data_IF_435940838651
#
_entry.id   IF_435940838651
#
_cell.length_a   1.000
_cell.length_b   1.000
_cell.length_c   1.000
_cell.angle_alpha   90.00
_cell.angle_beta   90.00
_cell.angle_gamma   90.00
#
_symmetry.space_group_name_H-M   'P 1'
#
loop_
_entity.id
_entity.type
_entity.pdbx_description
1 polymer ?
#
# COMPACT_ATOMS: atom_id res chain seq x y z
N UNK A 1 -17.42 -5.04 8.47
CA UNK A 1 -17.09 -3.44 8.59
C UNK A 1 -15.82 -3.14 8.34
N UNK A 2 -14.79 -3.73 8.65
CA UNK A 2 -12.96 -3.83 8.51
C UNK A 2 -13.02 -4.20 6.87
N UNK A 3 -13.42 -5.04 6.71
CA UNK A 3 -13.32 -5.86 5.29
C UNK A 3 -13.80 -4.16 4.49
N UNK A 4 -14.69 -3.95 4.16
CA UNK A 4 -15.49 -3.16 3.33
C UNK A 4 -14.51 -2.15 3.31
N UNK A 5 -14.02 -1.53 4.55
CA UNK A 5 -13.12 -0.72 4.57
C UNK A 5 -11.64 -0.71 3.90
N UNK A 6 -11.30 -2.03 3.74
CA UNK A 6 -9.85 -2.55 3.43
C UNK A 6 -10.01 -2.38 1.51
N UNK A 7 -11.26 -3.35 1.52
CA UNK A 7 -11.08 -2.70 -0.47
C UNK A 7 -11.48 -1.95 -1.00
N UNK A 8 -12.37 -0.91 0.16
CA UNK A 8 -12.40 0.74 -0.50
C UNK A 8 -10.96 1.32 -0.50
N UNK A 9 -10.26 0.96 0.54
CA UNK A 9 -8.34 1.24 0.19
C UNK A 9 -8.10 1.05 -0.74
N UNK A 10 -8.20 -0.43 -1.57
CA UNK A 10 -7.65 -0.81 -2.55
C UNK A 10 -8.28 -0.47 -3.65
N UNK A 11 -9.58 0.05 -3.74
CA UNK A 11 -9.98 0.58 -4.74
C UNK A 11 -9.69 2.08 -4.94
N UNK A 12 -9.20 2.90 -3.77
CA UNK A 12 -9.00 3.99 -4.19
C UNK A 12 -7.30 4.42 -4.38
N UNK A 13 -6.67 3.15 -3.52
CA UNK A 13 -4.85 3.20 -4.15
C UNK A 13 -4.80 2.63 -5.73
N UNK A 14 -5.57 1.98 -6.61
CA UNK A 14 -5.52 1.55 -7.36
C UNK A 14 -6.10 2.17 -8.90
N UNK A 15 -7.25 3.32 -8.07
CA UNK A 15 -7.74 4.25 -9.02
C UNK A 15 -7.04 5.79 -9.32
N UNK A 16 -6.09 5.48 -8.43
CA UNK A 16 -4.91 6.60 -8.09
C UNK A 16 -6.40 8.07 -7.31
N UNK A 17 -7.15 7.56 -6.10
CA UNK A 17 -7.66 8.39 -5.58
C UNK A 17 -6.79 9.39 -4.19
N UNK A 18 -6.45 9.57 -4.32
CA UNK A 18 -5.54 10.41 -2.87
C UNK A 18 -6.39 10.94 -2.33
N UNK A 19 -7.40 11.31 -2.24
CA UNK A 19 -8.57 12.10 -1.23
C UNK A 19 -9.19 10.61 -1.17
N UNK A 20 -9.76 9.69 -1.03
CA UNK A 20 -10.29 8.39 -1.20
C UNK A 20 -9.28 7.71 0.04
N UNK A 21 -8.34 7.77 -0.38
CA UNK A 21 -6.80 7.12 0.44
C UNK A 21 -7.02 8.05 1.86
N UNK A 22 -7.05 9.72 1.86
CA UNK A 22 -6.62 10.61 2.80
C UNK A 22 -7.69 10.21 3.80
N UNK A 23 -8.97 10.69 2.98
CA UNK A 23 -10.60 9.76 4.24
C UNK A 23 -10.31 8.56 4.61
N UNK A 24 -10.29 7.53 4.49
CA UNK A 24 -9.76 6.08 5.10
C UNK A 24 -8.47 6.38 6.22
N UNK A 25 -7.46 7.15 6.02
CA UNK A 25 -6.65 6.88 7.20
C UNK A 25 -6.30 7.92 8.32
N UNK A 26 -6.32 7.71 9.53
CA UNK A 26 -5.99 8.11 10.86
C UNK A 26 -4.96 9.55 10.21
N UNK A 27 -5.34 10.70 11.21
CA UNK A 27 -4.47 11.48 10.44
C UNK A 27 -3.15 11.07 11.33
N UNK A 28 -2.91 10.47 12.18
CA UNK A 28 -1.53 9.92 12.63
C UNK A 28 -0.69 8.58 12.41
N UNK A 29 -1.87 8.25 11.10
CA UNK A 29 -1.05 7.17 10.69
C UNK A 29 0.01 6.66 10.30
N UNK A 30 0.48 5.02 10.91
CA UNK A 30 2.27 4.61 10.52
C UNK A 30 2.17 3.79 9.55
N UNK A 31 3.23 4.07 8.49
CA UNK A 31 3.47 3.01 7.28
C UNK A 31 4.66 2.22 7.63
N UNK A 32 4.42 1.22 8.45
CA UNK A 32 6.28 0.51 8.01
C UNK A 32 5.92 -0.53 7.03
N UNK A 33 7.29 -0.44 6.57
CA UNK A 33 7.34 -1.30 5.34
C UNK A 33 9.14 -1.56 5.09
N UNK A 34 9.35 -2.32 3.96
CA UNK A 34 11.00 -2.27 4.12
C UNK A 34 11.77 -0.98 3.93
N UNK A 35 10.91 0.03 3.21
CA UNK A 35 11.29 1.50 3.14
C UNK A 35 11.41 2.22 4.26
N UNK A 36 11.26 1.58 5.47
CA UNK A 36 11.20 2.25 6.84
C UNK A 36 9.87 2.62 7.19
N UNK A 37 9.57 3.53 8.16
CA UNK A 37 8.56 3.67 8.63
C UNK A 37 8.50 5.52 8.42
N UNK A 38 6.86 5.64 7.76
CA UNK A 38 6.55 6.78 7.71
C UNK A 38 5.38 7.12 8.91
N UNK A 39 5.10 8.61 9.51
CA UNK A 39 4.15 8.78 10.59
C UNK A 39 3.33 10.05 9.67
N UNK A 40 2.11 9.97 10.18
CA UNK A 40 1.23 10.78 9.67
C UNK A 40 0.67 10.47 8.25
N UNK A 41 -0.01 10.78 7.91
CA UNK A 41 -1.64 11.36 6.41
C UNK A 41 -0.63 11.56 5.43
N UNK A 42 0.32 13.06 6.10
CA UNK A 42 0.83 13.70 4.41
C UNK A 42 1.87 12.74 4.06
N UNK A 43 2.79 12.07 5.13
CA UNK A 43 4.10 11.39 5.05
C UNK A 43 3.75 10.27 4.11
N UNK A 44 2.72 9.67 4.66
CA UNK A 44 1.51 8.33 3.93
C UNK A 44 1.65 8.56 2.73
N UNK A 45 0.92 9.85 1.91
CA UNK A 45 0.34 10.27 1.03
C UNK A 45 1.63 10.66 0.05
N UNK A 46 3.00 11.11 0.56
CA UNK A 46 4.16 11.63 -0.23
C UNK A 46 4.98 9.96 -0.57
N UNK A 47 4.84 9.51 0.03
CA UNK A 47 5.64 7.30 -0.31
C UNK A 47 4.50 7.54 -1.03
N UNK A 48 3.16 7.27 -1.21
CA UNK A 48 1.98 7.15 -1.74
C UNK A 48 2.45 7.70 -3.87
N UNK A 49 2.62 8.73 -3.44
CA UNK A 49 2.34 9.87 -4.72
C UNK A 49 3.96 9.23 -5.44
N UNK A 50 5.22 8.90 -4.45
CA UNK A 50 6.44 8.74 -5.08
C UNK A 50 6.41 7.01 -5.78
N UNK A 51 5.93 6.41 -5.33
CA UNK A 51 5.27 5.23 -6.05
C UNK A 51 4.75 4.94 -6.89
N UNK A 52 3.67 5.99 -7.03
CA UNK A 52 2.72 5.83 -8.16
C UNK A 52 3.20 6.92 -9.11
N UNK A 53 4.07 7.57 -9.04
CA UNK A 53 5.34 8.37 -9.69
C UNK A 53 5.82 7.53 -10.97
N UNK A 54 6.66 6.04 -10.13
CA UNK A 54 7.45 5.45 -10.65
C UNK A 54 6.94 4.48 -11.13
N UNK A 55 5.95 3.87 -10.63
CA UNK A 55 4.87 2.92 -11.25
C UNK A 55 3.69 2.95 -11.76
N UNK A 56 3.14 2.32 -12.18
CA UNK A 56 1.88 1.81 -12.55
C UNK A 56 1.97 0.59 -11.46
N UNK A 57 1.32 1.15 -10.20
CA UNK A 57 1.21 0.15 -9.31
C UNK A 57 -0.24 -0.59 -8.83
N UNK A 58 -0.81 -1.75 -9.13
CA UNK A 58 -1.71 -2.48 -9.18
C UNK A 58 -1.74 -3.44 -7.86
N UNK A 59 -2.35 -2.88 -6.80
CA UNK A 59 -2.74 -3.87 -5.72
C UNK A 59 -4.01 -5.06 -5.79
N UNK A 60 -3.68 -5.87 -5.41
CA UNK A 60 -4.79 -6.72 -5.41
C UNK A 60 -4.98 -7.63 -4.45
N UNK A 61 -5.56 -7.63 -3.24
CA UNK A 61 -5.91 -8.51 -2.17
C UNK A 61 -6.34 -9.69 -2.77
N UNK A 62 -5.70 -10.89 -2.55
CA UNK A 62 -5.87 -12.15 -2.72
C UNK A 62 -6.87 -12.95 -1.22
N UNK A 63 -6.54 -12.77 -0.47
CA UNK A 63 -6.73 -13.12 1.18
C UNK A 63 -7.35 -12.08 2.11
N UNK A 64 -8.33 -12.13 2.76
CA UNK A 64 -8.47 -10.81 3.80
C UNK A 64 -9.16 -12.20 4.90
N UNK A 65 -8.00 -11.64 6.08
CA UNK A 65 -8.45 -12.44 7.29
C UNK A 65 -9.03 -11.44 8.16
N UNK A 66 -10.01 -10.98 8.65
CA UNK A 66 -10.72 -9.77 9.71
C UNK A 66 -10.25 -10.67 10.94
N UNK A 67 -9.81 -9.83 12.07
CA UNK A 67 -9.48 -10.21 13.31
C UNK A 67 -9.65 -8.96 14.24
N UNK A 68 -11.14 -8.86 14.67
CA UNK A 68 -11.26 -7.55 15.52
C UNK A 68 -10.74 -6.27 15.05
N UNK A 69 -9.94 -5.80 15.35
CA UNK A 69 -9.72 -4.19 14.81
C UNK A 69 -8.44 -4.70 14.10
N UNK A 70 -8.17 -5.21 13.76
CA UNK A 70 -7.05 -6.32 12.50
C UNK A 70 -7.21 -6.88 11.42
N UNK A 71 -6.49 -6.22 10.21
CA UNK A 71 -6.78 -6.86 9.05
C UNK A 71 -5.95 -7.50 8.47
N UNK A 72 -5.47 -8.73 8.10
CA UNK A 72 -4.58 -9.10 7.50
C UNK A 72 -4.66 -9.59 6.23
N UNK A 73 -3.90 -8.76 5.19
CA UNK A 73 -4.33 -9.01 3.57
C UNK A 73 -2.79 -9.51 2.80
N UNK A 74 -3.05 -10.46 2.24
CA UNK A 74 -2.33 -11.46 1.53
C UNK A 74 -2.55 -10.52 0.15
N UNK A 75 -1.45 -9.76 -0.58
CA UNK A 75 -1.71 -8.96 -1.92
C UNK A 75 -0.87 -9.88 -2.69
N UNK A 76 -1.30 -9.64 -4.42
CA UNK A 76 -0.26 -9.38 -5.21
C UNK A 76 -0.20 -7.94 -5.67
N UNK A 77 0.83 -7.52 -5.75
CA UNK A 77 1.40 -6.03 -6.12
C UNK A 77 2.30 -6.37 -7.55
N UNK A 78 1.58 -5.37 -8.49
CA UNK A 78 1.87 -5.23 -9.52
C UNK A 78 2.94 -4.23 -9.72
N UNK A 79 3.97 -4.10 -10.17
CA UNK A 79 4.76 -3.21 -10.30
C UNK A 79 5.48 -2.74 -11.64
N UNK A 80 4.72 -1.90 -12.21
CA UNK A 80 5.23 -1.62 -14.05
C UNK A 80 5.66 -0.50 -13.84
N UNK A 81 7.16 -0.40 -14.59
CA UNK A 81 8.00 1.02 -14.21
C UNK A 81 7.62 2.05 -15.14
N UNK A 82 7.50 3.36 -15.07
CA UNK A 82 7.15 4.50 -16.18
C UNK A 82 8.16 5.11 -16.69
N UNK A 83 9.64 4.85 -16.28
CA UNK A 83 10.84 4.87 -16.65
C UNK A 83 11.92 3.80 -16.53
N UNK A 84 13.05 4.52 -16.63
CA UNK A 84 14.80 3.64 -16.16
C UNK A 84 14.47 3.68 -14.90
N UNK A 85 14.41 2.88 -14.03
CA UNK A 85 15.34 2.72 -12.62
C UNK A 85 16.16 2.11 -12.56
N UNK A 86 17.26 2.89 -12.07
CA UNK A 86 18.26 2.36 -11.74
C UNK A 86 18.50 1.29 -10.52
N UNK A 87 17.85 1.94 -9.68
CA UNK A 87 17.62 0.56 -7.87
C UNK A 87 16.78 1.21 -7.68
N UNK A 88 15.62 -0.06 -7.42
CA UNK A 88 14.63 -0.37 -6.74
C UNK A 88 14.72 -1.64 -6.01
N UNK A 89 14.84 -1.31 -4.74
CA UNK A 89 15.33 -2.99 -3.30
C UNK A 89 15.86 -3.91 -4.44
N UNK A 90 17.45 -3.28 -5.01
CA UNK A 90 18.34 -4.22 -5.26
C UNK A 90 18.28 -4.45 -6.62
N UNK A 91 17.05 -4.26 -7.04
CA UNK A 91 16.97 -4.36 -8.68
C UNK A 91 17.29 -3.32 -10.00
N UNK A 92 17.37 -3.27 -11.19
CA UNK A 92 17.36 -2.12 -11.82
C UNK A 92 16.12 -2.83 -12.81
N UNK A 93 15.27 -1.55 -13.39
CA UNK A 93 14.01 -2.15 -13.93
C UNK A 93 14.26 -0.96 -15.37
N UNK A 94 13.91 -1.33 -16.50
CA UNK A 94 13.37 -0.44 -17.40
C UNK A 94 12.11 0.19 -17.11
N UNK A 95 12.16 1.06 -18.68
CA UNK A 95 10.51 1.50 -18.72
C UNK A 95 9.51 0.28 -19.38
N UNK A 96 8.64 0.44 -18.70
CA UNK A 96 7.83 -1.33 -19.25
C UNK A 96 8.14 -2.18 -18.43
N UNK A 97 9.14 -2.46 -17.86
CA UNK A 97 9.23 -3.64 -17.21
C UNK A 97 8.70 -3.83 -15.93
N UNK A 98 7.80 -4.88 -15.17
CA UNK A 98 6.71 -5.48 -14.76
C UNK A 98 7.41 -6.06 -13.38
N UNK A 99 7.62 -5.61 -12.68
CA UNK A 99 8.00 -6.36 -10.85
C UNK A 99 6.70 -7.04 -10.35
N UNK A 100 6.51 -8.14 -9.48
CA UNK A 100 5.69 -8.50 -9.00
C UNK A 100 5.95 -8.74 -7.66
N UNK A 101 5.61 -8.28 -6.52
CA UNK A 101 5.32 -8.50 -5.16
C UNK A 101 4.88 -9.25 -4.61
N UNK A 102 4.57 -10.53 -3.54
CA UNK A 102 4.28 -10.83 -3.05
C UNK A 102 3.99 -10.36 -1.80
N UNK A 103 3.27 -9.57 -1.00
CA UNK A 103 3.25 -9.25 -0.04
C UNK A 103 2.35 -9.36 1.29
N UNK A 104 2.17 -9.04 2.64
CA UNK A 104 1.28 -9.61 4.15
C UNK A 104 1.21 -8.27 4.17
N UNK A 105 0.11 -7.49 3.91
CA UNK A 105 -0.64 -6.24 4.68
C UNK A 105 -1.37 -6.38 6.21
N UNK A 106 -0.19 -6.12 7.32
CA UNK A 106 -1.43 -5.89 8.19
C UNK A 106 -1.51 -4.52 8.97
N UNK A 107 -3.39 -4.58 8.89
CA UNK A 107 -4.09 -3.34 8.64
C UNK A 107 -4.66 -2.96 10.51
N UNK A 108 -4.15 -2.53 11.13
CA UNK A 108 -5.06 -1.46 12.18
C UNK A 108 -6.15 -0.11 12.06
N UNK A 109 -7.05 -0.55 12.55
CA UNK A 109 -8.09 0.50 12.78
C UNK A 109 -8.60 0.89 13.63
N UNK A 110 -8.82 2.23 14.12
CA UNK A 110 -8.82 3.09 15.01
C UNK A 110 -10.03 4.07 14.53
N UNK A 111 -11.44 3.80 14.88
CA UNK A 111 -12.41 4.80 15.02
C UNK A 111 -12.66 4.81 13.64
N UNK A 112 -12.59 3.75 12.80
CA UNK A 112 -13.25 3.48 11.41
C UNK A 112 -12.13 3.99 10.68
N UNK A 113 -10.92 4.21 10.98
CA UNK A 113 -10.15 4.19 10.12
C UNK A 113 -8.91 3.77 10.25
N UNK A 114 -7.87 3.68 9.09
CA UNK A 114 -6.55 2.90 9.33
C UNK A 114 -5.31 3.56 10.39
N UNK A 115 -5.52 3.23 10.98
CA UNK A 115 -4.46 3.97 11.80
C UNK A 115 -2.82 3.20 11.85
N UNK A 116 -2.57 2.24 11.22
CA UNK A 116 -1.18 1.55 11.01
C UNK A 116 -1.52 0.68 9.88
N UNK A 117 -0.04 0.42 9.36
CA UNK A 117 -0.12 -0.59 7.90
C UNK A 117 1.33 -0.78 8.05
N UNK A 118 1.13 -2.07 8.18
CA UNK A 118 2.57 -2.53 8.47
C UNK A 118 2.76 -3.56 7.45
N UNK A 119 3.52 -3.56 6.20
CA UNK A 119 3.68 -4.07 4.61
C UNK A 119 5.23 -5.11 4.88
N UNK A 120 4.88 -6.57 4.73
CA UNK A 120 5.81 -7.50 5.09
C UNK A 120 6.25 -8.49 3.84
N UNK A 121 7.41 -8.27 3.24
CA UNK A 121 7.31 -9.12 1.77
C UNK A 121 7.40 -10.66 2.20
N UNK A 122 6.98 -11.40 1.32
CA UNK A 122 6.49 -12.88 1.77
C UNK A 122 7.43 -13.61 0.33
N UNK A 123 7.88 -14.54 1.08
CA UNK A 123 9.45 -14.99 0.32
C UNK A 123 8.27 -16.14 -0.94
#
# INVERSE_FOLDING_TARGET
>A
MNETLIRAYYAAYNALDADGLAGLLAPDVELVSAMGTQTGRDAYLETYRTMTGLFTDVMTPEQIAVNGDTVTVTIHDSLTAKADIADFMGQSLKAGEELVLRLQGQYTFRDGRIARIAITPLA
#
